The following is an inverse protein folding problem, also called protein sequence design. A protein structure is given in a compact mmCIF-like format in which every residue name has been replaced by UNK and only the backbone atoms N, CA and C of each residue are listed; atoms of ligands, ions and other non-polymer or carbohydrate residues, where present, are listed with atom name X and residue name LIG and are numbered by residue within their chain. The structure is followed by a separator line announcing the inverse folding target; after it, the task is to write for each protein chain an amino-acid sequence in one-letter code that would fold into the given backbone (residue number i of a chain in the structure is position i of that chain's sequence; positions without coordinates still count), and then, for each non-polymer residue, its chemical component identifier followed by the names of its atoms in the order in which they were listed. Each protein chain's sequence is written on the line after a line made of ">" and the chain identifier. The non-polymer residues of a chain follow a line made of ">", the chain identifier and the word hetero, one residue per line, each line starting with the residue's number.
data_IF_158592967311
#
_entry.id   IF_158592967311
#
_cell.length_a   1.000
_cell.length_b   1.000
_cell.length_c   1.000
_cell.angle_alpha   90.00
_cell.angle_beta   90.00
_cell.angle_gamma   90.00
#
_symmetry.space_group_name_H-M   'P 1'
#
loop_
_entity.id
_entity.type
_entity.pdbx_description
1 polymer ?
#
# COMPACT_ATOMS: atom_id res chain seq x y z
N UNK A 1 18.07 -30.97 29.11
CA UNK A 1 18.96 -29.72 27.59
C UNK A 1 19.88 -30.49 26.81
N UNK A 2 20.48 -31.56 27.63
CA UNK A 2 21.29 -31.90 26.48
C UNK A 2 20.07 -33.11 25.48
N UNK A 3 19.17 -33.91 25.95
CA UNK A 3 18.67 -34.68 24.97
C UNK A 3 17.86 -33.76 23.83
N UNK A 4 17.35 -32.35 25.07
CA UNK A 4 16.50 -31.55 23.90
C UNK A 4 17.40 -31.11 22.69
N UNK A 5 18.93 -30.83 22.67
CA UNK A 5 19.25 -30.50 21.60
C UNK A 5 19.59 -31.63 20.07
N UNK A 6 19.97 -32.93 21.04
CA UNK A 6 19.78 -33.67 20.24
C UNK A 6 18.31 -34.26 19.50
N UNK A 7 17.45 -33.88 19.88
CA UNK A 7 15.83 -34.10 19.08
C UNK A 7 16.13 -32.74 18.23
N UNK A 8 16.32 -32.12 18.67
CA UNK A 8 16.53 -30.63 17.69
C UNK A 8 16.96 -30.75 16.44
N UNK A 9 18.14 -31.38 16.32
CA UNK A 9 19.04 -31.86 15.00
C UNK A 9 18.25 -32.89 14.47
N UNK A 10 17.64 -33.69 14.82
CA UNK A 10 17.02 -34.66 14.01
C UNK A 10 15.15 -34.15 13.40
N UNK A 11 14.86 -32.77 13.82
CA UNK A 11 13.34 -32.27 13.65
C UNK A 11 13.20 -32.02 12.33
N UNK A 12 12.42 -31.52 11.58
CA UNK A 12 12.79 -31.11 10.02
C UNK A 12 12.85 -29.09 10.41
N UNK A 13 12.83 -28.50 10.19
CA UNK A 13 13.34 -27.38 10.19
C UNK A 13 11.45 -26.61 10.46
N UNK A 14 11.54 -25.42 10.98
CA UNK A 14 10.08 -25.14 11.55
C UNK A 14 9.91 -24.04 10.43
N UNK A 15 10.71 -23.69 9.77
CA UNK A 15 11.22 -22.44 8.88
C UNK A 15 10.56 -22.88 7.50
N UNK A 16 10.24 -22.31 6.55
CA UNK A 16 9.60 -22.37 5.41
C UNK A 16 10.92 -22.10 4.64
N UNK A 17 10.63 -22.04 3.33
CA UNK A 17 12.12 -21.97 2.34
C UNK A 17 11.70 -20.92 1.67
N UNK A 18 11.31 -19.52 2.13
CA UNK A 18 11.37 -18.80 1.48
C UNK A 18 12.77 -18.01 1.05
N UNK A 19 12.59 -17.87 -0.11
CA UNK A 19 11.53 -17.32 -1.06
C UNK A 19 11.08 -18.15 -2.20
N UNK A 20 12.02 -18.99 -2.18
CA UNK A 20 12.08 -20.31 -3.30
C UNK A 20 10.48 -20.88 -3.04
N UNK A 21 10.10 -21.22 -1.87
CA UNK A 21 8.68 -21.22 -1.44
C UNK A 21 7.62 -20.54 -0.97
N UNK A 22 6.92 -20.04 -1.35
CA UNK A 22 5.88 -18.99 -0.83
C UNK A 22 4.66 -20.02 -0.16
N UNK A 23 4.58 -19.26 1.38
CA UNK A 23 3.29 -20.23 1.80
C UNK A 23 2.06 -19.59 1.04
N UNK A 24 1.29 -20.13 1.04
CA UNK A 24 -0.36 -20.47 0.83
C UNK A 24 -1.16 -18.67 1.23
N UNK A 25 -1.16 -18.47 0.52
CA UNK A 25 -2.18 -16.85 0.79
C UNK A 25 -3.27 -17.02 1.88
N UNK A 26 -3.64 -16.18 2.96
CA UNK A 26 -4.79 -16.09 3.50
C UNK A 26 -5.62 -15.27 3.14
N UNK A 27 -6.93 -15.41 2.93
CA UNK A 27 -7.83 -14.62 1.89
C UNK A 27 -8.09 -13.32 3.13
N UNK A 28 -7.43 -13.63 4.30
CA UNK A 28 -8.08 -12.39 4.89
C UNK A 28 -6.64 -11.15 5.10
N UNK A 29 -5.55 -11.84 4.28
CA UNK A 29 -4.03 -10.81 4.13
C UNK A 29 -4.14 -9.34 3.65
N UNK A 30 -4.16 -8.53 4.21
CA UNK A 30 -4.01 -6.84 4.26
C UNK A 30 -2.54 -6.57 3.80
N UNK A 31 -2.89 -6.60 2.04
CA UNK A 31 -1.35 -6.47 1.44
C UNK A 31 -1.55 -4.94 1.27
N UNK A 32 -1.15 -4.87 0.06
CA UNK A 32 -0.97 -3.32 -0.76
C UNK A 32 -2.51 -2.85 -0.79
N UNK A 33 -2.86 -1.68 -0.40
CA UNK A 33 -3.95 -0.64 -0.95
C UNK A 33 -4.06 -0.34 -2.37
N UNK A 34 -4.80 -1.07 -2.65
CA UNK A 34 -5.17 -0.60 -4.32
C UNK A 34 -6.76 0.69 -4.22
N UNK A 35 -6.26 1.31 -5.18
CA UNK A 35 -7.18 2.56 -5.72
C UNK A 35 -7.78 2.26 -7.09
N UNK A 36 -8.92 2.62 -6.82
CA UNK A 36 -9.79 2.68 -8.06
C UNK A 36 -10.20 4.53 -7.85
N UNK A 37 -9.74 5.36 -9.10
CA UNK A 37 -9.90 6.27 -9.38
C UNK A 37 -11.72 6.86 -9.91
N UNK A 38 -12.12 5.38 -10.54
CA UNK A 38 -13.46 5.81 -11.57
C UNK A 38 -14.90 6.40 -10.35
N UNK A 39 -14.31 5.27 -9.22
CA UNK A 39 -15.49 5.46 -8.40
C UNK A 39 -15.35 6.54 -6.98
N UNK A 40 -13.97 7.23 -7.32
CA UNK A 40 -13.49 7.91 -6.27
C UNK A 40 -14.30 9.45 -6.44
N UNK A 41 -15.17 10.16 -5.17
CA UNK A 41 -15.34 11.51 -5.41
C UNK A 41 -14.68 12.62 -4.58
N UNK A 42 -13.23 12.24 -4.54
CA UNK A 42 -12.10 13.02 -3.55
C UNK A 42 -12.21 13.17 -2.02
N UNK A 43 -13.47 12.92 -1.61
CA UNK A 43 -13.98 13.06 -0.20
C UNK A 43 -12.74 13.76 1.07
N UNK A 44 -11.93 12.98 0.62
CA UNK A 44 -11.08 13.25 2.26
C UNK A 44 -10.66 12.28 3.29
N UNK A 45 -12.21 11.79 3.68
CA UNK A 45 -12.77 10.93 4.63
C UNK A 45 -11.49 9.76 4.91
N UNK A 46 -10.72 8.99 3.57
CA UNK A 46 -9.68 8.14 3.99
C UNK A 46 -8.54 8.72 4.37
N UNK A 47 -8.31 9.98 4.33
CA UNK A 47 -7.09 10.87 4.78
C UNK A 47 -7.18 11.04 5.91
N UNK A 48 -8.67 11.50 6.53
CA UNK A 48 -9.30 12.20 7.97
C UNK A 48 -8.82 11.14 9.05
N UNK A 49 -9.46 9.45 8.33
CA UNK A 49 -9.47 8.41 9.61
C UNK A 49 -8.26 7.54 9.60
N UNK A 50 -6.96 7.76 9.17
CA UNK A 50 -6.16 7.28 8.78
C UNK A 50 -4.81 7.59 10.01
N UNK A 51 -5.35 6.26 10.88
CA UNK A 51 -4.38 6.86 12.22
C UNK A 51 -2.89 7.13 11.84
N UNK A 52 -2.12 6.59 10.90
CA UNK A 52 -0.64 6.61 10.72
C UNK A 52 -0.47 7.78 9.84
N UNK A 53 -1.34 8.69 8.95
CA UNK A 53 -1.56 9.01 8.32
C UNK A 53 -0.66 9.23 6.72
N UNK A 54 -0.97 7.70 6.39
CA UNK A 54 -0.40 6.97 5.12
C UNK A 54 -1.07 7.69 4.15
N UNK A 55 -2.61 8.49 4.12
CA UNK A 55 -2.72 8.75 2.57
C UNK A 55 -3.07 10.33 2.68
N UNK A 56 -2.67 10.82 2.22
CA UNK A 56 -3.14 12.23 1.30
C UNK A 56 -4.12 12.78 0.06
N UNK A 57 -4.74 13.48 0.49
CA UNK A 57 -5.65 13.93 -0.63
C UNK A 57 -5.26 15.40 -1.03
N UNK A 58 -5.13 15.44 -1.98
CA UNK A 58 -5.14 17.21 -2.25
C UNK A 58 -6.51 17.81 -3.46
N UNK A 59 -6.96 17.93 -3.31
CA UNK A 59 -8.07 18.97 -4.32
C UNK A 59 -7.69 19.74 -4.74
N UNK A 60 -6.99 19.52 -6.40
CA UNK A 60 -7.22 20.08 -7.84
C UNK A 60 -8.22 21.34 -7.77
N UNK A 61 -9.44 20.72 -8.51
CA UNK A 61 -10.56 21.26 -8.79
C UNK A 61 -11.96 20.46 -8.46
N UNK A 62 -12.84 21.50 -7.76
CA UNK A 62 -13.71 20.83 -6.98
C UNK A 62 -15.09 20.71 -8.10
N UNK A 63 -14.93 21.48 -9.07
CA UNK A 63 -16.34 21.51 -10.30
C UNK A 63 -15.79 20.32 -10.97
N UNK A 64 -14.81 19.87 -11.56
CA UNK A 64 -14.27 18.71 -12.41
C UNK A 64 -13.73 17.01 -11.73
N UNK A 65 -14.06 17.81 -10.21
CA UNK A 65 -13.45 16.24 -9.56
C UNK A 65 -12.42 15.47 -9.80
N UNK A 66 -11.55 16.58 -10.04
CA UNK A 66 -10.06 16.77 -10.06
C UNK A 66 -9.13 16.30 -8.60
N UNK A 67 -8.55 15.31 -8.30
CA UNK A 67 -8.10 15.47 -7.36
C UNK A 67 -6.36 14.70 -7.26
N UNK A 68 -5.47 14.83 -6.59
CA UNK A 68 -4.34 13.02 -6.32
C UNK A 68 -4.28 12.89 -4.76
N UNK A 69 -3.95 11.60 -4.71
CA UNK A 69 -3.81 11.13 -3.80
C UNK A 69 -2.69 10.59 -3.83
N UNK A 70 -1.99 10.75 -2.36
CA UNK A 70 -0.33 10.42 -2.61
C UNK A 70 -0.63 9.40 -1.22
N UNK A 71 -0.01 7.82 -1.49
CA UNK A 71 -0.05 7.11 -0.38
C UNK A 71 1.42 6.40 -0.38
N UNK A 72 1.53 6.78 1.51
CA UNK A 72 2.67 6.31 2.02
C UNK A 72 2.69 4.99 2.72
N UNK A 73 3.37 4.22 1.58
CA UNK A 73 3.09 2.55 2.54
C UNK A 73 4.30 2.54 3.19
N UNK A 74 5.29 3.29 3.27
CA UNK A 74 6.25 2.96 4.35
C UNK A 74 5.47 3.83 6.15
N UNK A 75 4.51 4.03 5.71
CA UNK A 75 3.35 4.55 6.99
C UNK A 75 2.77 3.87 7.42
N UNK A 76 1.90 3.45 6.19
CA UNK A 76 0.43 2.46 6.39
C UNK A 76 1.06 1.19 7.32
N UNK A 77 -0.35 1.11 8.33
CA UNK A 77 0.03 -0.44 9.45
C UNK A 77 -1.11 -1.09 8.94
N UNK A 78 -1.22 -0.53 7.80
CA UNK A 78 -2.69 -2.25 7.38
C UNK A 78 -3.90 -1.90 7.80
N UNK A 79 -3.81 -1.64 8.50
CA UNK A 79 -5.57 -1.51 9.29
C UNK A 79 -6.57 -1.53 8.46
N UNK A 80 -6.75 -1.47 7.13
CA UNK A 80 -8.03 -1.58 6.49
C UNK A 80 -9.07 -0.20 6.91
N UNK A 81 -8.65 0.45 7.72
CA UNK A 81 -9.47 1.76 8.09
C UNK A 81 -10.51 2.41 6.71
N UNK A 82 -9.19 2.60 6.19
CA UNK A 82 -9.73 3.72 4.93
C UNK A 82 -10.61 2.63 4.25
N UNK A 83 -10.45 1.39 4.02
CA UNK A 83 -11.37 0.80 2.91
C UNK A 83 -13.13 0.74 3.63
N UNK A 84 -13.03 0.72 5.32
CA UNK A 84 -14.17 0.50 5.53
C UNK A 84 -14.85 1.93 5.66
N UNK A 85 -14.46 3.04 5.36
CA UNK A 85 -14.82 4.34 5.94
C UNK A 85 -15.14 4.86 4.45
N UNK A 86 -14.57 3.93 3.16
CA UNK A 86 -14.92 4.67 2.37
C UNK A 86 -15.96 4.02 1.26
N UNK A 87 -17.21 5.07 1.75
CA UNK A 87 -18.36 4.75 1.11
C UNK A 87 -18.83 5.18 -0.46
N UNK A 88 -17.78 4.75 -0.96
CA UNK A 88 -18.17 5.11 -3.16
C UNK A 88 -16.97 3.33 -2.95
N UNK A 89 -16.44 2.57 -1.92
CA UNK A 89 -15.53 1.13 -2.21
C UNK A 89 -14.58 1.56 -3.60
N UNK A 90 -13.88 2.88 -3.18
CA UNK A 90 -12.58 3.02 -4.26
C UNK A 90 -11.48 2.61 -3.62
N UNK A 91 -11.32 2.39 -2.52
CA UNK A 91 -10.33 1.52 -1.65
C UNK A 91 -10.42 -0.12 -1.40
N UNK A 92 -9.50 -0.83 -1.96
CA UNK A 92 -9.41 -1.99 -0.90
C UNK A 92 -7.82 -2.74 -1.02
N UNK A 93 -8.29 -3.52 0.57
CA UNK A 93 -6.46 -4.57 0.78
C UNK A 93 -6.03 -5.26 -0.25
N UNK A 94 -5.28 -5.33 -1.16
CA UNK A 94 -5.02 -6.87 -2.09
C UNK A 94 -4.57 -7.83 -1.10
N UNK A 95 -4.76 -9.11 -1.23
CA UNK A 95 -4.28 -10.02 -0.91
C UNK A 95 -3.18 -11.09 -1.25
N UNK A 96 -2.69 -10.45 -2.57
CA UNK A 96 -1.84 -10.91 -3.22
C UNK A 96 -0.41 -10.35 -2.86
N UNK A 97 -0.86 -9.08 -3.03
CA UNK A 97 0.64 -8.34 -3.12
C UNK A 97 0.70 -8.08 -1.61
N UNK A 98 1.38 -8.57 -0.92
CA UNK A 98 2.17 -8.41 0.48
C UNK A 98 3.91 -8.03 0.49
N UNK A 99 4.41 -8.71 -0.24
CA UNK A 99 5.82 -8.60 -0.15
C UNK A 99 6.40 -6.48 -0.95
N UNK A 100 6.18 -5.87 0.02
CA UNK A 100 6.57 -4.75 -0.19
C UNK A 100 7.59 -4.18 0.68
N UNK A 101 8.95 -4.78 -0.70
CA UNK A 101 10.33 -4.52 0.00
C UNK A 101 10.77 -3.41 -0.74
N UNK A 102 11.83 -2.75 -0.78
CA UNK A 102 12.59 -1.87 -1.48
C UNK A 102 13.42 -1.60 -1.20
N UNK A 103 14.78 -1.02 -2.18
CA UNK A 103 16.14 -0.41 -1.62
C UNK A 103 16.36 1.06 -1.48
N UNK A 104 14.86 2.00 -2.36
CA UNK A 104 14.78 2.74 -2.46
C UNK A 104 13.83 3.58 -1.54
N UNK A 105 13.98 4.32 -0.84
CA UNK A 105 12.95 5.22 0.17
C UNK A 105 11.48 5.80 -0.38
N UNK A 106 11.88 6.44 -1.58
CA UNK A 106 11.03 7.12 -2.54
C UNK A 106 9.57 5.80 -3.00
N UNK A 107 10.11 4.76 -3.59
CA UNK A 107 9.43 3.40 -4.14
C UNK A 107 8.18 3.05 -3.02
N UNK A 108 8.35 3.63 -1.68
CA UNK A 108 6.81 3.52 -1.10
C UNK A 108 5.82 4.43 -0.97
N UNK A 109 6.18 5.69 -2.05
CA UNK A 109 5.48 6.62 -1.80
C UNK A 109 4.27 6.89 -3.48
N UNK A 110 3.33 6.04 -2.99
CA UNK A 110 2.53 5.87 -4.62
C UNK A 110 1.61 6.94 -4.32
N UNK A 111 1.82 7.52 -6.21
CA UNK A 111 0.56 8.66 -6.27
C UNK A 111 -0.38 7.94 -7.15
N UNK A 112 -1.52 8.02 -6.83
CA UNK A 112 -3.07 8.32 -7.81
C UNK A 112 -3.48 9.50 -8.29
N UNK A 113 -3.83 9.60 -9.21
CA UNK A 113 -3.98 10.89 -10.60
C UNK A 113 -3.58 11.04 -11.81
N UNK A 114 -4.13 11.85 -12.46
CA UNK A 114 -3.70 11.66 -13.79
C UNK A 114 -2.62 12.66 -13.75
N UNK A 115 -1.23 12.06 -14.16
CA UNK A 115 0.11 12.83 -14.47
C UNK A 115 0.23 14.43 -14.73
N UNK A 116 -0.36 15.24 -15.79
CA UNK A 116 -0.37 16.29 -15.99
C UNK A 116 -1.28 17.24 -14.92
N UNK A 117 -1.74 16.78 -13.96
CA UNK A 117 -2.48 17.00 -12.86
C UNK A 117 -1.65 17.03 -11.26
N UNK A 118 -1.03 16.41 -11.45
CA UNK A 118 -0.34 16.07 -10.78
C UNK A 118 1.57 17.02 -10.44
N UNK A 119 2.10 17.33 -11.86
CA UNK A 119 3.04 17.82 -11.93
C UNK A 119 3.06 19.60 -10.74
N UNK A 120 2.41 20.29 -10.71
CA UNK A 120 2.69 21.44 -10.11
C UNK A 120 2.67 21.18 -8.91
N UNK A 121 2.36 19.64 -8.14
CA UNK A 121 2.39 19.19 -6.95
C UNK A 121 3.69 18.42 -6.89
N UNK A 122 3.92 17.88 -7.51
CA UNK A 122 5.27 17.17 -7.87
C UNK A 122 6.47 17.60 -7.57
N UNK A 123 6.29 19.06 -8.49
CA UNK A 123 7.50 20.19 -9.16
C UNK A 123 7.90 20.70 -7.32
N UNK A 124 7.16 20.79 -6.32
CA UNK A 124 7.50 21.21 -5.01
C UNK A 124 8.38 19.90 -3.97
N UNK A 125 8.52 18.63 -4.70
CA UNK A 125 8.46 17.41 -3.80
C UNK A 125 9.97 16.80 -4.08
N UNK A 126 10.76 16.37 -3.91
CA UNK A 126 12.18 16.35 -3.93
C UNK A 126 12.34 15.13 -4.82
N UNK A 127 13.03 15.00 -6.16
CA UNK A 127 13.04 14.11 -7.33
C UNK A 127 13.30 12.49 -6.35
N UNK A 128 12.68 11.73 -6.96
CA UNK A 128 12.67 10.22 -6.34
C UNK A 128 11.46 9.24 -6.46
N UNK A 129 10.50 9.55 -7.78
CA UNK A 129 9.80 8.72 -7.61
C UNK A 129 9.52 7.45 -8.71
N UNK A 130 8.82 6.17 -8.19
CA UNK A 130 8.48 5.46 -9.07
C UNK A 130 7.87 5.63 -9.82
N UNK A 131 8.14 5.05 -11.08
CA UNK A 131 6.50 5.16 -11.97
C UNK A 131 5.67 4.04 -11.69
N UNK A 132 4.10 4.47 -12.09
CA UNK A 132 2.61 3.79 -11.32
C UNK A 132 3.23 2.51 -12.01
N UNK A 133 2.95 1.69 -11.58
CA UNK A 133 3.08 -0.07 -11.58
C UNK A 133 1.95 -0.03 -12.94
N UNK A 134 2.27 0.00 -14.16
CA UNK A 134 1.22 -0.13 -15.17
C UNK A 134 0.57 -1.52 -14.77
N UNK A 135 -0.63 -2.30 -14.88
CA UNK A 135 -1.02 -3.79 -14.86
C UNK A 135 -0.85 -4.15 -16.33
N UNK A 136 -0.43 -5.30 -16.08
CA UNK A 136 -0.01 -6.27 -17.12
C UNK A 136 -1.15 -7.56 -16.93
#
# INVERSE_FOLDING_TARGET
>A
MLPDVFRSVFRPPATENYPFVRPEKVERLRGLLKFDPTNCSGCGLCAMDCPAKAIEVTMIDRKTKKFFLTYHTDRCMFCGQCVVTCNKSSLRMSNNEWELASLDKNSFTIYFGDKPDAEPILAGKPEGQPEPVKEG
#
